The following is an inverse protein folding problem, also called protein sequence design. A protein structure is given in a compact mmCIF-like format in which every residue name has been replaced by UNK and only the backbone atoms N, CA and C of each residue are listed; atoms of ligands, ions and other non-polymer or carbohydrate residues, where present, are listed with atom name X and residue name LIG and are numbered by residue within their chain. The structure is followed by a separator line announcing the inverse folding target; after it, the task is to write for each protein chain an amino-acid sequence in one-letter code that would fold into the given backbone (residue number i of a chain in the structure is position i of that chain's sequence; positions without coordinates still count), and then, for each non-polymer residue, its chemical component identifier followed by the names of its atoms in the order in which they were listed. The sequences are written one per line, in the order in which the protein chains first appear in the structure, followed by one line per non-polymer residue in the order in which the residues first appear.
data_IF_485259339109
#
_entry.id   IF_485259339109
#
_cell.length_a   1.000
_cell.length_b   1.000
_cell.length_c   1.000
_cell.angle_alpha   90.00
_cell.angle_beta   90.00
_cell.angle_gamma   90.00
#
_symmetry.space_group_name_H-M   'P 1'
#
loop_
_entity.id
_entity.type
_entity.pdbx_description
1 polymer ?
#
# COMPACT_ATOMS: atom_id res chain seq x y z
N UNK A 1 17.93 3.26 19.96
CA UNK A 1 18.36 3.28 18.76
C UNK A 1 17.51 2.74 17.96
N UNK A 2 17.72 3.21 16.71
CA UNK A 2 16.58 2.87 15.36
C UNK A 2 17.67 2.24 14.18
N UNK A 3 17.24 1.26 13.34
CA UNK A 3 17.98 0.99 12.69
C UNK A 3 17.47 0.78 11.37
N UNK A 4 17.49 1.02 10.80
CA UNK A 4 16.59 0.81 9.32
C UNK A 4 17.51 -0.27 8.79
N UNK A 5 16.40 -1.56 8.21
CA UNK A 5 17.50 -2.44 7.81
C UNK A 5 16.08 -3.20 6.28
N UNK A 6 15.21 -2.32 6.12
CA UNK A 6 15.06 -2.50 4.65
C UNK A 6 13.83 -1.70 4.04
N UNK A 7 13.21 -1.24 2.61
CA UNK A 7 12.52 -0.40 2.40
C UNK A 7 11.21 -0.94 1.86
N UNK A 8 10.36 -0.29 1.26
CA UNK A 8 9.37 -0.81 1.01
C UNK A 8 9.19 -0.66 -1.11
N UNK A 9 9.18 -1.31 -1.70
CA UNK A 9 9.40 -1.33 -2.83
C UNK A 9 8.33 -0.39 -3.70
N UNK A 10 8.62 0.67 -4.01
CA UNK A 10 7.81 1.64 -4.71
C UNK A 10 7.75 1.28 -6.54
N UNK A 11 6.16 1.49 -6.49
CA UNK A 11 5.68 0.89 -7.62
C UNK A 11 4.57 1.85 -8.24
N UNK A 12 4.34 2.04 -9.18
CA UNK A 12 3.35 2.99 -9.78
C UNK A 12 2.43 2.12 -10.85
N UNK A 13 1.23 2.60 -10.81
CA UNK A 13 0.57 1.72 -11.98
C UNK A 13 -0.84 2.76 -12.52
N UNK A 14 -0.90 3.03 -14.04
CA UNK A 14 -2.15 3.38 -14.65
C UNK A 14 -2.93 2.84 -14.42
N UNK A 15 -4.30 3.13 -14.22
CA UNK A 15 -5.50 2.64 -14.32
C UNK A 15 -6.03 3.71 -15.24
N UNK A 16 -6.39 3.07 -16.67
CA UNK A 16 -7.20 3.73 -17.70
C UNK A 16 -8.43 2.75 -18.10
N UNK A 17 -9.41 3.88 -18.50
CA UNK A 17 -10.99 3.08 -19.12
C UNK A 17 -10.86 4.16 -20.70
N UNK A 18 -11.19 3.85 -21.61
CA UNK A 18 -11.78 4.32 -22.88
C UNK A 18 -13.17 4.40 -23.14
N UNK A 19 -13.48 5.19 -23.87
CA UNK A 19 -14.51 5.31 -24.56
C UNK A 19 -15.39 5.91 -25.63
N UNK A 20 -15.66 5.61 -26.30
CA UNK A 20 -16.30 6.16 -27.31
C UNK A 20 -16.50 7.77 -27.85
N UNK A 21 -16.93 8.03 -26.31
CA UNK A 21 -17.75 9.32 -26.41
C UNK A 21 -18.66 9.57 -26.47
N UNK A 22 -19.10 10.98 -26.86
CA UNK A 22 -20.55 11.54 -27.72
C UNK A 22 -21.04 12.70 -27.09
N UNK A 23 -22.10 13.63 -27.66
CA UNK A 23 -22.21 14.71 -27.09
C UNK A 23 -23.05 14.76 -25.87
N UNK A 24 -22.83 15.70 -24.52
CA UNK A 24 -23.71 15.32 -23.50
C UNK A 24 -25.00 15.94 -23.51
N UNK A 25 -25.37 16.19 -24.22
CA UNK A 25 -27.05 15.84 -24.50
C UNK A 25 -27.79 15.03 -24.74
N UNK A 26 -27.13 13.83 -25.14
CA UNK A 26 -27.62 12.95 -25.70
C UNK A 26 -26.73 11.97 -24.48
N UNK A 27 -27.09 11.73 -23.08
CA UNK A 27 -26.32 11.09 -21.87
C UNK A 27 -26.53 9.51 -22.67
N UNK A 28 -25.19 8.45 -22.16
CA UNK A 28 -25.20 7.78 -21.85
C UNK A 28 -24.88 6.92 -20.60
N UNK A 29 -25.45 5.37 -20.39
CA UNK A 29 -25.01 5.27 -18.86
C UNK A 29 -23.66 4.71 -18.64
N UNK A 30 -22.85 4.46 -19.77
CA UNK A 30 -21.14 3.91 -20.05
C UNK A 30 -20.42 5.33 -20.22
N UNK A 31 -19.37 5.58 -19.05
CA UNK A 31 -18.68 6.78 -19.36
C UNK A 31 -17.52 6.54 -18.81
N UNK A 32 -16.38 6.93 -19.67
CA UNK A 32 -15.15 6.85 -18.81
C UNK A 32 -14.86 7.10 -17.64
N UNK A 33 -14.92 8.63 -17.03
CA UNK A 33 -15.07 9.32 -15.80
C UNK A 33 -15.87 8.30 -14.85
N UNK A 34 -16.52 7.66 -15.00
CA UNK A 34 -17.59 7.39 -14.26
C UNK A 34 -16.95 5.90 -13.60
N UNK A 35 -16.33 5.09 -14.47
CA UNK A 35 -15.95 3.79 -14.48
C UNK A 35 -14.64 3.85 -13.79
N UNK A 36 -13.59 4.56 -14.15
CA UNK A 36 -12.29 4.99 -13.63
C UNK A 36 -12.82 5.52 -12.07
N UNK A 37 -13.57 6.51 -11.50
CA UNK A 37 -13.62 6.73 -10.55
C UNK A 37 -14.33 6.01 -9.68
N UNK A 38 -14.93 4.87 -9.93
CA UNK A 38 -15.39 3.61 -9.23
C UNK A 38 -14.41 3.13 -9.07
N UNK A 39 -13.65 2.49 -9.95
CA UNK A 39 -12.22 1.78 -9.90
C UNK A 39 -11.38 2.13 -8.84
N UNK A 40 -11.45 3.97 -9.03
CA UNK A 40 -10.35 4.13 -7.81
C UNK A 40 -10.70 4.55 -6.37
N UNK A 41 -12.04 4.33 -6.52
CA UNK A 41 -12.91 4.20 -4.50
C UNK A 41 -12.75 2.79 -4.44
N UNK A 42 -13.16 1.96 -5.06
CA UNK A 42 -12.32 0.74 -4.81
C UNK A 42 -10.89 0.15 -4.14
N UNK A 43 -10.35 0.71 -4.57
CA UNK A 43 -8.65 1.07 -4.85
C UNK A 43 -8.37 1.64 -3.15
N UNK A 44 -9.31 2.95 -3.39
CA UNK A 44 -8.97 4.15 -1.87
C UNK A 44 -9.46 3.19 -0.49
N UNK A 45 -11.13 2.67 -0.90
CA UNK A 45 -11.23 1.97 0.04
C UNK A 45 -10.84 0.43 0.69
N UNK A 46 -9.60 -0.01 0.04
CA UNK A 46 -9.33 -1.54 0.05
C UNK A 46 -8.33 -1.48 0.95
N UNK A 47 -8.18 -2.19 2.24
CA UNK A 47 -7.28 -2.27 3.15
C UNK A 47 -6.36 -3.81 2.71
N UNK A 48 -5.06 -4.13 2.64
CA UNK A 48 -3.83 -4.55 2.03
C UNK A 48 -4.20 -5.37 3.22
N UNK A 49 -4.09 -6.44 3.12
CA UNK A 49 -3.71 -7.52 5.20
C UNK A 49 -2.63 -7.48 5.61
N UNK A 50 -1.81 -7.59 6.72
CA UNK A 50 -1.15 -7.49 7.64
C UNK A 50 -0.37 -8.67 7.26
N UNK A 51 0.94 -8.30 6.98
CA UNK A 51 1.81 -9.34 6.68
C UNK A 51 3.05 -9.06 7.64
N UNK A 52 3.53 -9.76 8.82
CA UNK A 52 5.02 -9.49 9.22
C UNK A 52 5.71 -10.55 8.15
N UNK A 53 7.18 -10.14 8.21
CA UNK A 53 8.58 -10.31 8.41
C UNK A 53 9.69 -10.07 9.64
N UNK A 54 10.63 -10.65 9.71
CA UNK A 54 11.17 -10.89 10.97
C UNK A 54 11.39 -9.43 11.30
N UNK A 55 11.98 -8.92 10.46
CA UNK A 55 12.04 -7.49 10.65
C UNK A 55 11.22 -6.59 11.21
N UNK A 56 9.76 -6.46 10.94
CA UNK A 56 8.98 -6.17 11.03
C UNK A 56 8.43 -6.94 12.73
N UNK A 57 8.46 -7.79 12.82
CA UNK A 57 8.44 -8.67 13.75
C UNK A 57 9.18 -8.25 14.81
N UNK A 58 10.49 -8.18 14.87
CA UNK A 58 11.50 -7.29 15.92
C UNK A 58 11.17 -6.56 16.51
N UNK A 59 10.81 -5.26 15.59
CA UNK A 59 10.19 -3.74 15.54
C UNK A 59 9.39 -3.62 16.36
N UNK A 60 8.45 -4.02 16.24
CA UNK A 60 7.00 -4.25 16.79
C UNK A 60 6.91 -4.88 18.36
N UNK A 61 7.74 -5.55 18.51
CA UNK A 61 7.89 -6.86 19.62
C UNK A 61 8.30 -5.86 20.87
N UNK A 62 9.12 -5.00 20.41
CA UNK A 62 10.09 -3.84 20.98
C UNK A 62 9.32 -2.77 21.18
N UNK A 63 8.79 -1.90 20.24
CA UNK A 63 7.86 -1.16 20.09
C UNK A 63 6.23 -1.51 21.50
N UNK A 64 5.79 -2.73 21.09
CA UNK A 64 4.48 -2.63 22.14
C UNK A 64 5.58 -2.77 23.51
N UNK A 65 6.42 -3.36 23.60
CA UNK A 65 7.00 -3.25 25.44
C UNK A 65 7.14 -2.01 25.98
N UNK A 66 7.59 -0.89 24.44
CA UNK A 66 8.24 0.26 24.82
C UNK A 66 6.65 1.33 25.25
N UNK A 67 5.69 1.64 23.90
CA UNK A 67 4.73 2.05 24.26
C UNK A 67 3.46 1.43 25.28
N UNK A 68 3.72 0.14 25.55
CA UNK A 68 2.36 0.04 26.79
C UNK A 68 0.94 -0.17 26.50
N UNK A 69 0.29 -0.63 27.64
CA UNK A 69 -1.08 0.47 27.52
C UNK A 69 -2.13 -0.34 26.07
N UNK A 70 -3.30 0.20 26.01
CA UNK A 70 -3.73 -0.30 24.88
C UNK A 70 -3.02 -0.81 23.47
N UNK A 71 -2.42 0.59 22.97
CA UNK A 71 -1.71 0.44 21.82
C UNK A 71 -0.49 -0.54 21.61
N UNK A 72 0.39 -0.92 22.73
CA UNK A 72 1.03 -2.13 23.27
C UNK A 72 0.62 -3.57 23.08
N UNK A 73 -0.39 -3.45 23.91
CA UNK A 73 -1.57 -4.63 23.60
C UNK A 73 -1.79 -4.98 22.02
N UNK A 74 -2.45 -4.07 21.60
CA UNK A 74 -2.94 -4.22 20.20
C UNK A 74 -1.77 -4.79 19.02
N UNK A 75 -0.30 -4.33 19.09
CA UNK A 75 0.52 -4.59 18.76
C UNK A 75 1.38 -5.75 18.85
N UNK A 76 1.12 -6.15 20.04
CA UNK A 76 1.30 -8.05 20.42
C UNK A 76 0.41 -8.41 20.03
N UNK A 77 -0.81 -8.51 19.73
CA UNK A 77 -2.06 -9.28 19.70
C UNK A 77 -1.88 -9.61 18.07
N UNK A 78 -1.66 -8.36 17.20
CA UNK A 78 -2.18 -8.31 16.02
C UNK A 78 -0.04 -9.39 15.43
N UNK A 79 0.91 -9.35 16.18
CA UNK A 79 1.71 -10.17 15.85
C UNK A 79 1.58 -11.32 16.16
N UNK A 80 0.84 -11.77 16.85
CA UNK A 80 0.50 -13.20 17.57
C UNK A 80 -0.51 -13.77 16.23
N UNK A 81 -1.98 -12.83 15.78
CA UNK A 81 -2.80 -13.33 14.85
C UNK A 81 -2.77 -11.88 13.75
N UNK A 82 -2.61 -11.91 12.64
CA UNK A 82 -2.45 -10.96 11.96
C UNK A 82 -3.71 -10.25 11.23
N UNK A 83 -4.82 -11.52 11.39
CA UNK A 83 -5.91 -11.91 10.80
C UNK A 83 -7.42 -10.48 12.24
N UNK A 84 -6.29 -10.22 13.46
CA UNK A 84 -7.24 -9.68 14.96
C UNK A 84 -7.82 -8.34 13.88
N UNK A 85 -8.52 -8.60 13.62
CA UNK A 85 -9.72 -7.20 12.85
C UNK A 85 -9.43 -5.76 14.05
N UNK A 86 -9.97 -6.11 15.42
CA UNK A 86 -9.55 -5.30 16.78
C UNK A 86 -8.57 -4.66 17.16
N UNK A 87 -7.37 -6.28 16.94
CA UNK A 87 -6.24 -5.21 17.30
C UNK A 87 -5.65 -4.29 15.76
N UNK A 88 -5.78 -4.68 14.88
CA UNK A 88 -5.47 -3.68 13.39
C UNK A 88 -6.23 -2.45 13.60
N UNK A 89 -7.57 -2.66 14.12
CA UNK A 89 -7.81 -0.77 13.93
C UNK A 89 -7.65 -0.24 15.01
N UNK A 90 -6.84 -1.08 15.85
CA UNK A 90 -5.76 -0.23 17.22
C UNK A 90 -4.74 0.15 16.48
N UNK A 91 -4.10 -0.58 16.01
CA UNK A 91 -2.63 -0.38 15.26
C UNK A 91 -2.71 0.73 14.00
N UNK A 92 -3.82 0.41 13.66
CA UNK A 92 -3.86 1.38 12.25
C UNK A 92 -4.16 2.53 12.22
N UNK A 93 -4.64 3.60 13.80
CA UNK A 93 -4.77 4.53 13.93
C UNK A 93 -3.14 5.34 13.94
N UNK A 94 -2.34 4.98 13.97
CA UNK A 94 -1.15 5.47 13.80
C UNK A 94 -0.64 4.96 12.37
N UNK A 95 -0.70 6.13 11.47
CA UNK A 95 -0.20 5.85 9.86
C UNK A 95 0.92 5.55 9.26
N UNK A 96 2.25 5.45 10.54
CA UNK A 96 3.17 4.93 10.70
C UNK A 96 2.87 3.55 10.68
N UNK A 97 2.77 3.02 11.85
CA UNK A 97 2.44 1.86 11.96
C UNK A 97 1.83 0.72 10.86
N UNK A 98 0.61 1.51 10.80
CA UNK A 98 -0.39 1.20 9.52
C UNK A 98 0.91 0.87 8.39
N UNK A 99 1.49 1.53 7.61
CA UNK A 99 2.18 1.59 6.74
C UNK A 99 3.37 0.97 6.70
N UNK A 100 3.62 0.66 7.99
CA UNK A 100 5.08 -0.58 8.06
C UNK A 100 4.61 -1.83 7.96
N UNK A 101 3.27 -2.44 8.18
CA UNK A 101 2.52 -3.74 8.26
C UNK A 101 1.72 -4.18 7.01
N UNK A 102 1.74 -3.39 6.12
CA UNK A 102 1.00 -4.04 5.23
C UNK A 102 1.53 -3.33 3.39
N UNK A 103 1.25 -3.82 2.29
CA UNK A 103 1.18 -2.86 1.25
C UNK A 103 0.31 -1.82 1.03
N UNK A 104 0.58 -0.47 0.90
CA UNK A 104 -0.63 0.40 0.90
C UNK A 104 -0.27 0.93 -1.04
N UNK A 105 -1.16 1.78 -1.15
CA UNK A 105 -1.77 2.01 -2.42
C UNK A 105 -2.65 3.32 -2.58
N UNK A 106 -2.30 4.72 -3.10
CA UNK A 106 -3.00 5.57 -3.32
C UNK A 106 -3.05 6.02 -4.23
N UNK A 107 -4.18 6.90 -4.93
CA UNK A 107 -4.25 7.35 -6.49
C UNK A 107 -3.41 8.66 -5.90
N UNK A 108 -2.63 9.08 -6.77
CA UNK A 108 -1.83 10.67 -6.12
C UNK A 108 -2.12 11.36 -7.99
N UNK A 109 -2.18 10.81 -8.78
CA UNK A 109 -2.89 11.72 -10.18
C UNK A 109 -3.63 11.13 -10.99
N UNK A 110 -4.84 11.93 -11.47
CA UNK A 110 -6.24 12.00 -12.02
C UNK A 110 -6.29 12.83 -13.16
N UNK A 111 -6.16 12.24 -14.39
CA UNK A 111 -6.86 13.15 -15.59
C UNK A 111 -8.04 12.51 -16.12
N UNK A 112 -8.94 13.19 -16.55
CA UNK A 112 -10.11 13.02 -17.59
C UNK A 112 -11.04 13.89 -17.96
N UNK A 113 -11.31 13.67 -19.23
CA UNK A 113 -12.21 14.51 -20.29
C UNK A 113 -11.51 15.46 -20.84
N UNK A 114 -12.45 16.05 -21.74
CA UNK A 114 -11.37 17.10 -22.68
C UNK A 114 -12.38 18.37 -23.12
N UNK A 115 -13.55 18.23 -22.61
CA UNK A 115 -14.51 19.07 -23.16
C UNK A 115 -15.61 19.05 -21.85
N UNK A 116 -16.25 20.07 -21.65
CA UNK A 116 -17.77 20.20 -20.84
C UNK A 116 -18.68 19.60 -21.31
N UNK A 117 -19.05 20.13 -22.34
CA UNK A 117 -20.13 19.34 -23.31
C UNK A 117 -20.08 18.06 -24.29
N UNK A 118 -18.97 17.23 -23.55
CA UNK A 118 -18.95 15.98 -24.34
C UNK A 118 -19.20 14.58 -23.38
N UNK A 119 -19.43 13.46 -23.97
CA UNK A 119 -19.00 12.00 -23.05
C UNK A 119 -17.35 11.93 -23.27
N UNK A 120 -16.70 11.72 -22.07
CA UNK A 120 -15.29 11.50 -22.35
C UNK A 120 -14.67 10.36 -23.13
N UNK A 121 -14.01 10.54 -23.87
CA UNK A 121 -13.40 9.29 -24.46
C UNK A 121 -12.33 8.58 -23.61
N UNK A 122 -11.85 9.09 -22.80
CA UNK A 122 -10.63 8.78 -21.85
C UNK A 122 -10.67 9.24 -20.66
N UNK A 123 -10.31 8.75 -19.84
CA UNK A 123 -10.03 8.43 -17.84
C UNK A 123 -8.82 7.98 -17.60
N UNK A 124 -8.11 8.93 -16.52
CA UNK A 124 -6.46 8.10 -16.36
C UNK A 124 -6.58 8.63 -14.78
N UNK A 125 -6.13 7.77 -14.18
CA UNK A 125 -5.28 7.94 -12.31
C UNK A 125 -3.86 7.13 -12.43
N UNK A 126 -3.00 7.56 -11.64
CA UNK A 126 -1.69 6.83 -11.29
C UNK A 126 -1.99 6.48 -9.77
N UNK A 127 -1.69 5.17 -9.36
CA UNK A 127 -2.06 4.45 -8.40
C UNK A 127 -0.45 4.22 -7.73
N UNK A 128 0.50 5.02 -6.71
CA UNK A 128 1.33 4.84 -6.10
C UNK A 128 1.63 3.87 -4.99
N UNK A 129 1.51 2.65 -5.50
CA UNK A 129 2.05 1.63 -4.25
C UNK A 129 3.13 1.33 -3.89
N UNK A 130 3.21 1.58 -2.23
CA UNK A 130 4.27 1.05 -1.19
C UNK A 130 4.09 -0.35 -1.45
N UNK A 131 4.90 -1.30 -2.24
CA UNK A 131 4.93 -2.50 -1.65
C UNK A 131 5.54 -3.47 -0.58
N UNK A 132 4.92 -4.47 0.25
CA UNK A 132 5.74 -4.63 1.52
C UNK A 132 6.82 -5.84 0.87
N UNK A 133 7.80 -6.00 1.63
CA UNK A 133 8.78 -6.69 1.02
C UNK A 133 8.47 -8.20 1.04
N UNK A 134 9.12 -9.21 0.08
CA UNK A 134 8.71 -10.09 -0.43
C UNK A 134 7.50 -10.60 -0.84
N UNK A 135 6.56 -8.88 -1.53
CA UNK A 135 5.61 -9.04 -2.08
C UNK A 135 6.24 -8.75 -4.18
N UNK A 136 5.66 -9.32 -4.72
CA UNK A 136 6.04 -8.98 -6.19
C UNK A 136 5.01 -7.83 -6.65
N UNK A 137 5.65 -6.83 -7.71
CA UNK A 137 4.45 -5.74 -7.83
C UNK A 137 3.50 -6.68 -8.95
N UNK A 138 4.00 -7.61 -9.57
CA UNK A 138 2.71 -8.75 -10.54
C UNK A 138 1.78 -9.05 -9.74
N UNK A 139 1.70 -9.45 -8.35
CA UNK A 139 0.97 -9.64 -7.21
C UNK A 139 0.07 -8.47 -6.96
N UNK A 140 0.50 -7.34 -6.72
CA UNK A 140 0.17 -6.13 -6.15
C UNK A 140 -1.14 -5.51 -7.41
N UNK A 141 -0.36 -6.19 -8.80
CA UNK A 141 -0.93 -5.52 -9.63
C UNK A 141 -2.38 -6.67 -9.89
N UNK A 142 -2.15 -7.57 -9.89
CA UNK A 142 -3.46 -8.99 -9.61
C UNK A 142 -4.60 -8.35 -8.75
N UNK A 143 -3.93 -8.04 -7.74
CA UNK A 143 -4.56 -7.69 -6.40
C UNK A 143 -5.48 -6.49 -6.77
N UNK A 144 -4.77 -5.50 -7.68
CA UNK A 144 -6.23 -4.00 -8.04
C UNK A 144 -7.26 -4.81 -8.82
N UNK A 145 -6.18 -5.89 -10.18
CA UNK A 145 -7.28 -6.08 -11.08
C UNK A 145 -8.25 -6.50 -10.27
N UNK A 146 -8.26 -7.46 -9.33
CA UNK A 146 -9.73 -8.18 -8.29
C UNK A 146 -10.09 -7.27 -7.98
N UNK A 147 -9.76 -6.39 -7.22
CA UNK A 147 -10.39 -5.56 -6.31
C UNK A 147 -11.09 -4.45 -7.21
N UNK A 148 -10.48 -4.02 -8.58
CA UNK A 148 -10.96 -3.40 -9.22
C UNK A 148 -12.67 -3.87 -10.05
N UNK A 149 -12.16 -5.41 -10.62
CA UNK A 149 -13.36 -6.20 -10.99
C UNK A 149 -14.21 -5.52 -12.33
N UNK A 150 -13.58 -5.06 -12.93
CA UNK A 150 -14.11 -4.23 -13.85
C UNK A 150 -13.08 -4.69 -15.17
N UNK A 151 -13.64 -5.44 -16.30
CA UNK A 151 -12.62 -5.39 -17.31
C UNK A 151 -12.81 -4.46 -17.79
N UNK A 152 -13.19 -3.32 -18.27
CA UNK A 152 -13.47 -2.05 -18.65
C UNK A 152 -11.79 -1.11 -18.59
N UNK A 153 -11.57 -1.45 -17.88
CA UNK A 153 -10.40 0.05 -16.58
C UNK A 153 -9.33 -1.70 -16.87
N UNK A 154 -8.36 -0.55 -17.49
CA UNK A 154 -6.51 -1.51 -18.13
C UNK A 154 -6.20 -0.82 -16.76
N UNK A 155 -5.14 -1.80 -16.24
CA UNK A 155 -3.80 -1.88 -14.93
C UNK A 155 -2.68 -2.04 -15.69
N UNK A 156 -1.79 -1.48 -15.76
CA UNK A 156 -0.68 -1.22 -16.12
C UNK A 156 0.27 -0.89 -15.25
N UNK A 157 1.52 -1.36 -15.57
CA UNK A 157 2.64 -1.11 -14.54
C UNK A 157 3.34 0.02 -15.22
N UNK A 158 3.93 1.16 -14.32
CA UNK A 158 4.46 2.18 -14.98
C UNK A 158 5.97 1.89 -14.72
N UNK A 159 6.89 2.30 -15.49
CA UNK A 159 8.19 2.18 -16.03
C UNK A 159 8.85 3.45 -14.99
N UNK A 160 10.27 3.42 -13.98
CA UNK A 160 10.85 1.61 -13.67
C UNK A 160 10.29 0.96 -12.93
N UNK A 161 10.23 -0.28 -13.40
CA UNK A 161 9.35 -1.67 -12.78
C UNK A 161 10.69 -1.50 -11.38
N UNK A 162 10.50 -1.85 -10.10
CA UNK A 162 11.60 -1.60 -9.70
C UNK A 162 11.93 -3.31 -9.20
N UNK A 163 12.67 -3.94 -8.83
CA UNK A 163 12.86 -5.24 -7.89
C UNK A 163 12.15 -5.33 -6.88
N UNK A 164 11.83 -6.53 -6.63
CA UNK A 164 11.14 -6.74 -5.54
C UNK A 164 12.25 -6.69 -4.17
N UNK A 165 11.98 -5.96 -3.18
CA UNK A 165 12.89 -5.26 -1.56
C UNK A 165 12.77 -6.96 -0.85
N UNK A 166 13.97 -7.09 -0.87
CA UNK A 166 14.46 -8.64 -0.16
C UNK A 166 15.32 -7.70 1.32
N UNK A 167 14.30 -7.80 2.48
CA UNK A 167 15.20 -7.53 3.39
C UNK A 167 16.65 -8.57 4.02
N UNK A 168 17.52 -7.77 4.30
CA UNK A 168 18.43 -8.90 5.02
C UNK A 168 18.38 -9.74 6.26
N UNK A 169 19.14 -10.49 6.56
CA UNK A 169 18.78 -11.26 7.75
C UNK A 169 19.30 -10.61 8.71
N UNK A 170 18.28 -10.47 10.21
CA UNK A 170 18.57 -9.59 11.35
C UNK A 170 20.19 -10.87 11.62
N UNK A 171 20.83 -10.67 11.59
CA UNK A 171 22.04 -11.38 12.03
C UNK A 171 23.04 -10.93 13.75
N UNK A 172 23.31 -11.40 14.78
CA UNK A 172 24.09 -10.54 15.85
C UNK A 172 25.31 -9.93 15.21
N UNK A 173 26.15 -10.61 14.15
CA UNK A 173 27.60 -9.91 13.56
C UNK A 173 26.99 -8.89 13.34
N UNK A 174 26.16 -8.59 12.42
CA UNK A 174 25.25 -6.81 11.52
C UNK A 174 25.36 -5.98 12.87
N UNK A 175 24.46 -6.61 13.75
CA UNK A 175 23.43 -5.92 14.65
C UNK A 175 24.21 -5.61 15.72
N UNK A 176 25.06 -6.85 16.48
CA UNK A 176 25.62 -6.64 17.56
C UNK A 176 26.64 -5.44 17.82
N UNK A 177 27.49 -5.00 17.48
CA UNK A 177 28.47 -4.00 17.01
C UNK A 177 27.85 -2.46 17.43
N UNK A 178 26.72 -2.20 16.73
CA UNK A 178 25.52 -1.33 16.92
C UNK A 178 25.26 -1.35 17.95
N UNK A 179 24.15 -2.10 18.93
CA UNK A 179 23.72 -2.14 20.13
C UNK A 179 24.79 -2.21 21.28
N UNK A 180 25.44 -2.68 21.03
CA UNK A 180 26.72 -2.70 22.24
C UNK A 180 27.42 -1.32 21.97
N UNK A 181 27.31 -0.35 21.15
CA UNK A 181 27.91 0.99 21.23
C UNK A 181 26.70 1.83 21.77
N UNK A 182 25.45 1.51 21.38
CA UNK A 182 24.07 2.37 21.70
C UNK A 182 23.94 2.03 23.31
N UNK A 183 24.24 1.29 24.13
CA UNK A 183 24.31 0.48 25.13
C UNK A 183 25.27 1.57 25.63
N UNK A 184 26.26 1.98 25.53
CA UNK A 184 27.50 2.52 26.10
C UNK A 184 27.31 3.78 26.23
N UNK A 185 26.46 4.45 25.39
CA UNK A 185 26.13 6.03 24.82
C UNK A 185 25.05 6.63 25.10
N UNK A 186 24.25 5.33 25.68
CA UNK A 186 22.39 6.02 25.66
C UNK A 186 21.80 4.73 26.62
N UNK A 187 22.08 4.89 27.94
CA UNK A 187 21.97 3.86 29.16
C UNK A 187 20.41 3.90 29.44
#
# INVERSE_FOLDING_TARGET
MAVQVGEKTVQNYLLETTNPGGHSSVPRPDNAIYSLTAAVTKVGQYEFPIQVSDTTRTFFQRTAELTGGEMGKALTAVLANPDDKAADAIVSKDASFHSMLRTTCVATMLDAGHAMNALPQRARAVVNCRVFPGVSVDTVKAELDRIIGDPSVAVTKIEPIRPMAVPPPLSPKGFGPAEKLAAKHFP
#
